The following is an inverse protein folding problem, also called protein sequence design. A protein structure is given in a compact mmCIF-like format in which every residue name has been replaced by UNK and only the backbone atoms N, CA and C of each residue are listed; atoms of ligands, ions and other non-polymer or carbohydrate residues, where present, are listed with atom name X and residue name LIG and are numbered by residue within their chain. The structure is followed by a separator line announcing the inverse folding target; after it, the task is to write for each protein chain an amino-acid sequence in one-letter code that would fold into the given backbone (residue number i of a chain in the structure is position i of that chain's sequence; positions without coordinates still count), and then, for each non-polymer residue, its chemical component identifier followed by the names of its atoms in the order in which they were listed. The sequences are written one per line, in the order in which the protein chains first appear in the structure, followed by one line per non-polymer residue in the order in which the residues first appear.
data_IF_721391043113
#
_entry.id   IF_721391043113
#
_cell.length_a   1.000
_cell.length_b   1.000
_cell.length_c   1.000
_cell.angle_alpha   90.00
_cell.angle_beta   90.00
_cell.angle_gamma   90.00
#
_symmetry.space_group_name_H-M   'P 1'
#
loop_
_entity.id
_entity.type
_entity.pdbx_description
1 polymer ?
#
# COMPACT_ATOMS: atom_id res chain seq x y z
N UNK A 1 22.58 19.23 -10.92
CA UNK A 1 23.17 17.88 -10.04
C UNK A 1 21.37 17.05 -9.93
N UNK A 2 21.70 15.75 -10.14
CA UNK A 2 21.05 14.81 -9.66
C UNK A 2 20.95 13.74 -9.09
N UNK A 3 20.52 13.44 -7.71
CA UNK A 3 20.88 12.75 -6.91
C UNK A 3 19.45 11.39 -6.69
N UNK A 4 20.37 10.39 -6.73
CA UNK A 4 19.32 8.72 -6.42
C UNK A 4 19.24 8.26 -4.82
N UNK A 5 18.21 8.44 -4.82
CA UNK A 5 18.28 7.99 -3.41
C UNK A 5 17.09 6.15 -3.70
N UNK A 6 17.93 5.54 -2.59
CA UNK A 6 17.35 4.00 -2.98
C UNK A 6 16.68 3.75 -1.56
N UNK A 7 15.54 3.21 -1.10
CA UNK A 7 15.50 2.97 0.37
C UNK A 7 14.62 1.33 0.36
N UNK A 8 15.45 0.11 0.71
CA UNK A 8 15.08 -1.05 0.21
C UNK A 8 14.24 -1.92 1.88
N UNK A 9 13.44 -1.88 1.61
CA UNK A 9 12.96 -2.49 2.99
C UNK A 9 12.45 -1.05 3.98
N UNK A 10 11.36 -0.27 3.86
CA UNK A 10 10.80 0.34 4.70
C UNK A 10 10.28 -0.61 6.31
N UNK A 11 10.42 -1.74 6.06
CA UNK A 11 9.42 -2.62 7.21
C UNK A 11 10.30 -3.92 7.27
N UNK A 12 11.58 -3.99 7.66
CA UNK A 12 12.57 -4.93 8.22
C UNK A 12 12.03 -5.98 9.02
N UNK A 13 11.13 -5.53 9.88
CA UNK A 13 10.48 -7.05 10.35
C UNK A 13 9.28 -7.86 9.19
N UNK A 14 8.62 -6.95 8.83
CA UNK A 14 7.60 -7.14 8.23
C UNK A 14 8.37 -8.12 6.56
N UNK A 15 9.48 -8.02 5.87
CA UNK A 15 10.77 -8.23 5.31
C UNK A 15 10.81 -9.30 5.83
N UNK A 16 11.58 -9.77 7.08
CA UNK A 16 12.36 -10.95 7.81
C UNK A 16 11.17 -12.00 7.81
N UNK A 17 9.76 -11.60 8.17
CA UNK A 17 8.54 -12.52 8.67
C UNK A 17 7.80 -12.82 7.66
N UNK A 18 7.78 -12.38 6.15
CA UNK A 18 6.53 -12.09 5.41
C UNK A 18 5.04 -11.31 6.00
N UNK A 19 6.00 -10.32 6.52
CA UNK A 19 4.22 -9.37 7.24
C UNK A 19 3.93 -8.38 6.50
N UNK A 20 2.88 -7.59 6.29
CA UNK A 20 2.46 -6.29 5.89
C UNK A 20 2.80 -5.39 7.18
N UNK A 21 2.81 -5.80 8.23
CA UNK A 21 2.37 -5.15 9.76
C UNK A 21 3.84 -5.24 10.18
N UNK A 22 4.31 -3.92 10.95
CA UNK A 22 5.75 -3.82 11.57
C UNK A 22 5.37 -5.25 13.19
N UNK A 23 6.10 -5.18 14.36
CA UNK A 23 6.35 -6.13 15.27
C UNK A 23 5.04 -5.20 16.09
N UNK A 24 4.68 -4.47 15.97
CA UNK A 24 3.54 -3.71 16.54
C UNK A 24 2.19 -3.72 16.09
N UNK A 25 1.85 -4.62 15.11
CA UNK A 25 1.01 -4.65 14.62
C UNK A 25 0.81 -2.99 13.47
N UNK A 26 1.38 -2.69 13.46
CA UNK A 26 1.25 -1.06 12.68
C UNK A 26 1.68 -1.68 11.61
N UNK A 27 0.61 -0.71 10.42
CA UNK A 27 0.76 -0.66 9.15
C UNK A 27 1.23 0.72 8.78
N UNK A 28 3.08 0.51 8.24
CA UNK A 28 3.97 1.58 8.35
C UNK A 28 3.66 2.40 7.16
N UNK A 29 2.36 2.01 6.26
CA UNK A 29 1.41 2.83 5.12
C UNK A 29 0.19 3.45 6.00
N UNK A 30 0.28 3.83 7.15
CA UNK A 30 -0.54 4.38 7.83
C UNK A 30 -0.10 5.08 9.33
N UNK A 31 1.32 4.97 8.89
CA UNK A 31 1.99 5.87 10.20
C UNK A 31 2.99 7.03 9.74
N UNK A 32 2.66 7.66 8.72
CA UNK A 32 3.70 8.53 8.03
C UNK A 32 2.51 9.79 8.40
N UNK A 33 3.24 10.96 9.04
CA UNK A 33 3.00 11.96 9.04
C UNK A 33 4.31 12.94 9.93
N UNK A 34 4.16 14.24 10.18
CA UNK A 34 4.67 15.17 10.32
C UNK A 34 3.91 15.72 11.74
N UNK A 35 3.15 15.21 11.63
CA UNK A 35 1.96 15.54 13.14
C UNK A 35 1.17 14.21 14.12
N UNK A 36 1.65 14.47 15.18
CA UNK A 36 0.88 13.68 15.95
C UNK A 36 -0.52 13.39 15.34
N UNK A 37 -1.34 14.60 15.10
CA UNK A 37 -2.68 14.18 14.92
C UNK A 37 -3.43 13.86 14.28
N UNK A 38 -2.68 12.76 13.64
CA UNK A 38 -2.64 11.50 12.63
C UNK A 38 -3.29 10.89 13.52
N UNK A 39 -3.01 10.17 14.81
CA UNK A 39 -3.16 9.41 15.67
C UNK A 39 -4.86 10.20 15.64
N UNK A 40 -4.95 10.76 16.36
CA UNK A 40 -6.33 11.52 16.61
C UNK A 40 -7.60 11.14 15.33
N UNK A 41 -6.86 10.38 14.12
CA UNK A 41 -7.89 10.61 13.30
C UNK A 41 -8.54 9.38 13.03
N UNK A 42 -10.49 9.78 13.06
CA UNK A 42 -11.58 8.81 12.81
C UNK A 42 -11.79 8.05 12.10
N UNK A 43 -11.91 6.53 12.44
CA UNK A 43 -12.59 5.64 11.49
C UNK A 43 -14.07 5.50 11.75
N UNK A 44 -14.97 5.88 12.07
CA UNK A 44 -16.44 5.41 12.46
C UNK A 44 -16.72 4.28 12.06
N UNK A 45 -16.32 4.28 10.32
CA UNK A 45 -16.68 3.19 9.45
C UNK A 45 -16.18 1.64 9.86
N UNK A 46 -15.39 1.74 10.52
CA UNK A 46 -14.50 0.72 10.88
C UNK A 46 -14.98 -0.59 11.53
N UNK A 47 -15.43 0.32 12.58
CA UNK A 47 -16.48 -0.41 13.75
C UNK A 47 -17.68 -1.71 12.83
N UNK A 48 -17.98 -1.06 11.83
CA UNK A 48 -19.11 -1.92 11.13
C UNK A 48 -18.80 -3.01 10.90
N UNK A 49 -16.81 -3.56 10.35
CA UNK A 49 -16.58 -4.42 9.93
C UNK A 49 -15.41 -4.93 10.87
N UNK A 50 -15.36 -5.10 12.01
CA UNK A 50 -14.33 -5.42 13.10
C UNK A 50 -14.60 -7.03 13.13
N UNK A 51 -15.96 -7.15 13.35
CA UNK A 51 -16.49 -8.83 13.38
C UNK A 51 -15.99 -10.03 12.56
N UNK A 52 -16.05 -8.70 11.09
CA UNK A 52 -15.32 -9.73 9.83
C UNK A 52 -14.22 -9.47 9.64
N UNK A 53 -13.22 -8.87 9.80
CA UNK A 53 -11.96 -8.08 9.37
C UNK A 53 -11.02 -8.46 10.50
N UNK A 54 -11.29 -8.63 11.90
CA UNK A 54 -10.80 -8.97 13.33
C UNK A 54 -11.31 -10.36 13.75
N UNK A 55 -11.11 -11.43 13.27
CA UNK A 55 -11.56 -12.57 14.31
C UNK A 55 -10.43 -12.72 15.13
N UNK A 56 -11.03 -12.95 16.80
CA UNK A 56 -9.95 -13.05 17.66
C UNK A 56 -10.12 -14.80 18.63
N UNK A 57 -10.40 -15.57 17.34
CA UNK A 57 -10.06 -16.97 17.33
C UNK A 57 -9.15 -17.38 16.58
N UNK A 58 -8.28 -19.19 16.77
CA UNK A 58 -7.71 -19.25 16.18
C UNK A 58 -8.08 -19.76 14.46
N UNK A 59 -7.02 -19.44 13.98
CA UNK A 59 -7.77 -19.95 12.28
C UNK A 59 -7.75 -20.95 12.63
N UNK A 60 -8.77 -21.26 11.09
CA UNK A 60 -9.11 -22.45 11.06
C UNK A 60 -9.61 -22.55 9.63
N UNK A 61 -9.44 -22.68 8.52
CA UNK A 61 -9.74 -22.59 7.15
C UNK A 61 -11.13 -23.91 6.65
N UNK A 62 -11.20 -24.73 7.59
CA UNK A 62 -12.20 -25.35 7.35
C UNK A 62 -13.23 -24.56 8.08
N UNK A 63 -13.60 -24.44 8.62
CA UNK A 63 -14.61 -23.49 9.13
C UNK A 63 -16.01 -22.44 8.53
N UNK A 64 -16.79 -22.71 8.70
CA UNK A 64 -17.78 -21.92 7.69
C UNK A 64 -17.49 -20.33 7.63
N UNK A 65 -16.89 -19.62 8.70
CA UNK A 65 -16.19 -18.46 8.36
C UNK A 65 -15.31 -18.27 7.36
N UNK A 66 -15.21 -18.87 7.12
CA UNK A 66 -13.58 -19.21 6.31
C UNK A 66 -14.10 -19.94 4.34
N UNK A 67 -14.95 -20.95 4.96
CA UNK A 67 -15.48 -21.26 3.69
C UNK A 67 -16.25 -20.46 3.19
N UNK A 68 -17.24 -19.55 3.43
CA UNK A 68 -18.50 -18.29 3.09
C UNK A 68 -17.91 -16.96 3.45
N UNK A 69 -16.14 -17.16 3.52
CA UNK A 69 -15.99 -15.96 3.68
C UNK A 69 -16.32 -14.92 2.38
N UNK A 70 -16.78 -15.48 1.14
CA UNK A 70 -16.57 -14.34 -0.19
C UNK A 70 -18.10 -14.11 -0.29
N UNK A 71 -18.89 -14.37 0.41
CA UNK A 71 -20.48 -14.95 0.36
C UNK A 71 -20.83 -13.71 1.28
N UNK A 72 -19.65 -13.78 2.68
CA UNK A 72 -20.59 -12.91 3.67
C UNK A 72 -19.83 -11.46 3.48
N UNK A 73 -18.77 -10.97 2.32
CA UNK A 73 -18.03 -9.92 2.55
C UNK A 73 -18.99 -9.15 1.26
N UNK A 74 -19.57 -10.21 0.47
CA UNK A 74 -20.78 -9.38 -1.02
C UNK A 74 -21.46 -8.86 0.15
N UNK A 75 -21.71 -9.50 0.90
CA UNK A 75 -23.51 -9.65 1.61
C UNK A 75 -23.16 -8.33 2.10
N UNK A 76 -22.06 -8.19 2.94
CA UNK A 76 -21.33 -6.52 3.82
C UNK A 76 -20.96 -5.52 2.87
N UNK A 77 -20.61 -5.31 1.71
CA UNK A 77 -20.14 -5.14 0.60
C UNK A 77 -21.87 -4.49 0.01
N UNK A 78 -23.17 -4.93 -0.21
CA UNK A 78 -24.03 -4.52 -0.78
C UNK A 78 -24.39 -4.16 -0.04
N UNK A 79 -24.61 -4.37 1.10
CA UNK A 79 -25.48 -3.73 2.20
C UNK A 79 -25.22 -2.45 3.04
N UNK A 80 -23.78 -2.18 2.93
CA UNK A 80 -23.28 -1.00 3.15
C UNK A 80 -22.88 -0.29 2.47
N UNK A 81 -22.95 -0.24 0.20
CA UNK A 81 -22.18 0.11 -0.21
C UNK A 81 -20.94 0.07 -0.46
N UNK A 82 -20.69 -0.16 -1.59
CA UNK A 82 -19.14 -0.87 -1.43
C UNK A 82 -18.04 0.29 -1.63
N UNK A 83 -18.27 1.63 -1.75
CA UNK A 83 -17.17 2.57 -1.71
C UNK A 83 -17.20 2.66 -0.37
N UNK A 84 -18.16 2.60 0.76
CA UNK A 84 -18.12 3.22 1.83
C UNK A 84 -17.48 2.06 2.60
N UNK A 85 -17.89 0.60 2.50
CA UNK A 85 -16.96 -0.15 2.86
C UNK A 85 -15.34 -0.58 2.83
N UNK A 86 -15.17 -0.42 1.14
CA UNK A 86 -13.22 -0.33 0.62
C UNK A 86 -12.85 1.31 1.32
N UNK A 87 -13.58 2.23 1.53
CA UNK A 87 -12.80 3.26 2.66
C UNK A 87 -12.78 2.71 4.28
N UNK A 88 -13.43 2.26 4.53
CA UNK A 88 -13.86 2.19 6.44
C UNK A 88 -12.95 1.04 6.43
N UNK A 89 -12.61 0.23 5.61
CA UNK A 89 -11.69 -0.87 5.49
C UNK A 89 -10.42 -0.44 5.53
N UNK A 90 -10.19 -0.14 4.02
CA UNK A 90 -8.92 0.46 3.46
C UNK A 90 -7.74 1.55 4.18
N UNK A 91 -8.91 2.79 4.44
CA UNK A 91 -8.53 4.31 5.24
C UNK A 91 -6.70 4.10 6.24
N UNK A 92 -7.15 3.05 7.31
CA UNK A 92 -6.84 3.01 8.37
C UNK A 92 -7.70 3.19 9.53
N UNK A 93 -6.72 2.79 10.08
CA UNK A 93 -7.28 2.79 11.86
C UNK A 93 -6.63 3.37 13.12
N UNK A 94 -6.90 3.79 14.21
CA UNK A 94 -5.76 4.12 15.46
C UNK A 94 -6.46 3.76 16.47
N UNK A 95 -7.55 2.68 16.57
CA UNK A 95 -8.17 2.34 17.49
C UNK A 95 -8.05 0.88 17.82
N UNK A 96 -8.44 -0.11 17.10
CA UNK A 96 -8.08 -1.07 17.27
C UNK A 96 -6.83 -1.97 17.19
N UNK A 97 -5.68 -2.20 17.93
CA UNK A 97 -4.37 -2.59 17.90
C UNK A 97 -3.91 -3.52 17.04
N UNK A 98 -4.73 -5.00 17.19
CA UNK A 98 -4.76 -6.37 16.75
C UNK A 98 -5.23 -6.51 15.30
N UNK A 99 -6.16 -5.05 15.03
CA UNK A 99 -6.51 -5.05 14.15
C UNK A 99 -6.13 -4.64 12.71
N UNK A 100 -6.27 -5.04 11.69
CA UNK A 100 -5.99 -4.43 10.21
C UNK A 100 -5.84 -3.34 9.67
N UNK A 101 -4.93 -2.76 9.17
CA UNK A 101 -4.24 -1.04 9.04
C UNK A 101 -4.14 -0.27 10.04
N UNK A 102 -3.91 -0.74 11.34
CA UNK A 102 -3.86 -0.70 12.37
C UNK A 102 -2.42 0.75 11.90
N UNK A 103 -2.63 2.06 12.34
CA UNK A 103 -2.01 3.06 12.05
C UNK A 103 -0.57 3.16 13.08
N UNK A 104 -0.86 2.83 14.25
CA UNK A 104 0.00 3.07 15.86
C UNK A 104 -1.02 3.86 16.70
N UNK A 105 -0.23 3.87 17.68
CA UNK A 105 -0.39 5.45 18.56
C UNK A 105 0.69 6.23 19.07
N UNK A 106 1.78 6.09 18.02
CA UNK A 106 2.93 6.79 17.77
C UNK A 106 3.82 6.81 16.48
N UNK A 107 4.96 7.26 16.47
CA UNK A 107 5.11 7.10 14.80
C UNK A 107 6.08 5.83 15.40
N UNK A 108 6.72 4.56 14.55
CA UNK A 108 7.53 3.89 14.69
C UNK A 108 8.84 4.12 14.38
N UNK A 109 10.11 3.68 14.64
CA UNK A 109 11.54 4.16 14.87
C UNK A 109 11.56 4.46 13.49
N UNK A 110 11.27 3.90 12.78
CA UNK A 110 11.57 3.71 10.62
C UNK A 110 11.18 5.10 10.41
N UNK A 111 10.36 6.06 10.87
CA UNK A 111 9.48 7.16 10.60
C UNK A 111 10.80 8.12 11.00
N UNK A 112 11.05 8.43 12.33
CA UNK A 112 11.86 8.99 12.19
C UNK A 112 13.08 9.16 11.79
N UNK A 113 13.95 8.03 11.66
CA UNK A 113 14.30 7.33 10.39
C UNK A 113 14.76 8.29 9.39
N UNK A 114 13.90 7.80 8.59
CA UNK A 114 13.84 8.27 7.24
C UNK A 114 13.64 9.48 7.09
N UNK A 115 12.69 10.16 8.22
CA UNK A 115 12.23 11.50 7.83
C UNK A 115 13.53 12.62 8.34
N UNK A 116 14.55 12.17 8.98
CA UNK A 116 16.22 12.91 8.90
C UNK A 116 16.64 12.66 7.71
N UNK A 117 16.49 11.27 6.98
CA UNK A 117 17.52 11.21 5.83
C UNK A 117 16.85 11.79 4.71
N UNK A 118 15.22 11.53 4.68
CA UNK A 118 14.89 13.13 3.43
C UNK A 118 15.01 13.95 3.83
N UNK A 119 14.74 14.75 4.40
CA UNK A 119 14.83 16.24 5.23
C UNK A 119 16.48 16.55 4.46
N UNK A 120 17.69 15.72 5.03
CA UNK A 120 19.21 15.94 4.65
C UNK A 120 19.35 15.81 3.28
N UNK A 121 18.80 14.66 2.55
CA UNK A 121 18.73 14.52 1.24
C UNK A 121 18.41 15.21 0.32
N UNK A 122 16.51 15.78 0.13
CA UNK A 122 16.26 16.34 -0.17
C UNK A 122 16.11 17.92 -0.32
N UNK A 123 16.83 18.46 1.48
CA UNK A 123 17.09 19.72 0.78
C UNK A 123 17.46 20.46 -0.42
N UNK A 124 19.11 20.02 -0.85
CA UNK A 124 19.65 21.28 -2.07
C UNK A 124 18.80 20.94 -3.09
N UNK A 125 17.73 20.08 -3.39
CA UNK A 125 16.97 19.96 -4.41
C UNK A 125 15.71 20.74 -4.98
N UNK A 126 15.10 21.31 -6.16
CA UNK A 126 13.84 21.83 -6.00
C UNK A 126 12.77 21.09 -6.76
N UNK A 127 13.36 20.13 -7.05
CA UNK A 127 12.44 18.75 -7.65
C UNK A 127 12.40 17.45 -7.49
N UNK A 128 11.75 16.82 -6.87
CA UNK A 128 12.02 15.50 -5.78
C UNK A 128 10.81 14.73 -6.84
N UNK A 129 11.49 13.59 -7.60
CA UNK A 129 10.45 12.63 -8.14
C UNK A 129 10.33 11.64 -7.45
N UNK A 130 9.32 11.14 -6.78
CA UNK A 130 9.04 9.67 -5.84
C UNK A 130 8.69 8.51 -6.34
N UNK A 131 9.17 7.63 -6.74
CA UNK A 131 8.83 6.59 -6.84
C UNK A 131 8.83 5.65 -5.87
N UNK A 132 7.33 5.07 -5.27
CA UNK A 132 6.73 4.04 -4.81
C UNK A 132 6.42 2.92 -4.99
N UNK A 133 7.60 1.66 -4.95
CA UNK A 133 7.26 0.50 -5.66
C UNK A 133 6.15 -0.69 -4.73
N UNK A 134 5.10 -1.20 -4.88
CA UNK A 134 4.55 -1.63 -4.75
C UNK A 134 4.28 -3.11 -5.56
N UNK A 135 3.15 -4.30 -4.79
CA UNK A 135 3.08 -5.14 -5.43
C UNK A 135 2.06 -5.79 -4.46
N UNK A 136 0.62 -6.29 -5.49
CA UNK A 136 -0.45 -6.64 -4.63
C UNK A 136 -1.82 -6.05 -5.71
N UNK A 137 -2.27 -5.15 -6.06
CA UNK A 137 -3.02 -4.50 -6.45
C UNK A 137 -2.84 -4.71 -8.39
N UNK A 138 -3.59 -5.03 -8.60
CA UNK A 138 -3.72 -4.79 -10.27
C UNK A 138 -4.04 -6.07 -10.57
N UNK A 139 -3.99 -6.18 -12.52
CA UNK A 139 -4.17 -7.41 -13.49
C UNK A 139 -2.43 -8.06 -13.22
N UNK A 140 -2.63 -9.77 -13.12
CA UNK A 140 -1.62 -10.35 -12.61
C UNK A 140 0.07 -9.80 -13.85
N UNK A 141 0.72 -9.48 -13.25
CA UNK A 141 1.81 -9.25 -14.13
C UNK A 141 1.94 -8.05 -14.72
N UNK A 142 1.21 -7.28 -14.42
CA UNK A 142 0.72 -5.60 -15.23
C UNK A 142 0.98 -4.59 -14.06
N UNK A 143 1.84 -3.71 -15.06
CA UNK A 143 2.74 -2.58 -14.07
C UNK A 143 1.93 -0.82 -14.16
N UNK A 144 0.68 -0.80 -12.83
CA UNK A 144 0.21 -0.20 -13.02
C UNK A 144 0.60 1.35 -12.59
N UNK A 145 0.42 2.42 -13.21
CA UNK A 145 0.97 3.58 -12.38
C UNK A 145 -0.34 4.82 -11.96
N UNK A 146 -0.07 4.84 -10.36
CA UNK A 146 -1.17 5.37 -9.59
C UNK A 146 -0.30 6.69 -9.04
N UNK A 147 -0.67 7.92 -9.56
CA UNK A 147 -0.20 9.19 -8.57
C UNK A 147 -0.85 9.25 -7.43
N UNK A 148 -0.46 9.52 -6.27
CA UNK A 148 -0.94 9.96 -4.99
C UNK A 148 -1.74 11.32 -5.61
N UNK A 149 -3.01 11.48 -4.32
CA UNK A 149 -3.70 12.52 -5.01
C UNK A 149 -2.63 13.94 -5.43
N UNK A 150 -2.49 14.65 -6.47
CA UNK A 150 -1.66 15.35 -7.05
C UNK A 150 -2.93 16.81 -7.11
N UNK A 151 -2.71 17.86 -6.28
CA UNK A 151 -3.64 19.21 -6.55
C UNK A 151 -2.39 19.95 -7.08
N UNK A 152 -1.48 19.96 -7.50
CA UNK A 152 -0.81 21.12 -7.82
C UNK A 152 -0.66 20.78 -9.64
N UNK A 153 -1.17 21.84 -10.35
CA UNK A 153 -1.54 21.58 -11.69
C UNK A 153 0.30 21.29 -12.25
N UNK A 154 0.92 22.14 -12.00
CA UNK A 154 2.27 22.01 -12.53
C UNK A 154 2.70 20.49 -12.29
N UNK A 155 2.73 19.94 -11.00
CA UNK A 155 2.91 18.64 -10.81
C UNK A 155 2.26 17.55 -12.19
N UNK A 156 0.93 17.76 -11.62
CA UNK A 156 0.24 16.94 -12.61
C UNK A 156 0.77 16.91 -13.99
N UNK A 157 1.31 18.48 -15.17
CA UNK A 157 1.03 18.43 -15.97
C UNK A 157 2.65 17.82 -16.32
N UNK A 158 3.62 18.05 -15.45
CA UNK A 158 5.11 17.42 -15.64
C UNK A 158 5.13 15.45 -15.42
N UNK A 159 4.28 14.69 -14.34
CA UNK A 159 3.99 13.75 -14.88
C UNK A 159 3.60 13.36 -16.02
N UNK A 160 2.40 13.96 -16.78
CA UNK A 160 1.89 13.63 -17.82
C UNK A 160 2.76 13.95 -19.00
N UNK A 161 3.87 14.77 -18.56
CA UNK A 161 5.01 14.63 -19.88
C UNK A 161 5.91 13.78 -19.68
N UNK A 162 6.19 13.23 -18.56
CA UNK A 162 7.00 12.54 -18.12
C UNK A 162 6.88 10.69 -18.80
N UNK A 163 5.44 10.34 -18.07
CA UNK A 163 4.49 8.94 -18.51
C UNK A 163 4.08 9.38 -19.80
N UNK A 164 4.28 10.35 -21.08
CA UNK A 164 3.28 10.56 -22.31
C UNK A 164 2.93 9.03 -23.34
N UNK A 165 3.95 7.81 -22.79
CA UNK A 165 4.01 6.75 -23.58
C UNK A 165 3.08 5.61 -22.51
N UNK A 166 2.80 6.03 -21.00
CA UNK A 166 1.86 5.10 -19.99
C UNK A 166 0.63 5.65 -19.83
N UNK A 167 -0.25 4.76 -19.64
CA UNK A 167 -1.33 5.24 -19.23
C UNK A 167 -1.19 5.27 -17.85
N UNK A 168 -1.85 6.47 -16.71
CA UNK A 168 -2.02 7.00 -15.68
C UNK A 168 -3.16 6.58 -15.24
N UNK A 169 -3.09 5.83 -13.93
CA UNK A 169 -4.91 6.10 -13.26
C UNK A 169 -4.73 6.84 -12.22
N UNK A 170 -5.41 8.47 -13.11
CA UNK A 170 -5.23 9.31 -11.95
C UNK A 170 -6.40 8.71 -11.06
N UNK A 171 -7.13 8.23 -10.64
CA UNK A 171 -8.45 7.66 -9.91
C UNK A 171 -9.50 8.40 -10.10
N UNK A 172 -10.50 7.70 -10.53
CA UNK A 172 -11.82 9.03 -9.95
C UNK A 172 -11.85 9.34 -8.70
N UNK A 173 -11.91 10.40 -8.44
CA UNK A 173 -11.41 10.93 -7.12
C UNK A 173 -13.13 10.96 -6.21
N UNK A 174 -14.41 10.09 -6.89
CA UNK A 174 -15.78 10.06 -5.99
C UNK A 174 -15.06 8.07 -6.10
N UNK A 175 -14.30 7.26 -6.67
CA UNK A 175 -14.25 5.70 -6.67
C UNK A 175 -12.92 5.52 -5.15
N UNK A 176 -11.80 6.30 -5.64
CA UNK A 176 -10.56 6.22 -4.38
C UNK A 176 -10.68 6.38 -3.62
N UNK A 177 -10.36 5.03 -2.60
CA UNK A 177 -10.28 5.65 -1.12
C UNK A 177 -9.41 6.20 -0.83
N UNK A 178 -9.44 7.37 0.65
CA UNK A 178 -8.24 8.10 1.24
C UNK A 178 -7.41 7.47 1.78
N UNK A 179 -6.27 6.68 1.91
CA UNK A 179 -4.92 6.48 2.98
C UNK A 179 -4.75 7.34 3.89
N UNK A 180 -4.94 7.30 5.30
CA UNK A 180 -4.47 8.13 5.89
C UNK A 180 -2.93 7.33 6.60
N UNK A 181 -2.42 8.53 6.38
CA UNK A 181 -0.58 8.40 7.08
C UNK A 181 0.44 7.36 6.12
N UNK A 182 -0.13 7.73 4.65
CA UNK A 182 0.68 7.30 3.91
C UNK A 182 1.81 7.90 3.14
N UNK A 183 2.78 7.01 2.81
CA UNK A 183 4.25 7.44 3.05
C UNK A 183 4.80 8.43 1.73
N UNK A 184 3.67 8.26 -0.01
CA UNK A 184 3.88 9.67 -0.21
C UNK A 184 3.39 10.97 0.29
N UNK A 185 2.50 11.11 0.92
CA UNK A 185 1.72 12.02 1.47
C UNK A 185 2.95 12.93 2.22
N UNK A 186 3.80 11.43 3.27
CA UNK A 186 4.51 12.35 3.97
C UNK A 186 5.49 13.09 3.53
N UNK A 187 6.12 12.41 2.28
CA UNK A 187 7.20 13.05 1.49
C UNK A 187 7.24 14.13 1.13
N UNK A 188 5.77 14.65 -0.11
CA UNK A 188 5.49 15.58 0.06
C UNK A 188 5.43 16.91 0.84
N UNK A 189 4.60 16.37 2.26
CA UNK A 189 4.79 17.49 3.63
C UNK A 189 6.12 17.72 3.65
N UNK A 190 6.91 17.34 3.63
CA UNK A 190 8.36 17.13 3.92
C UNK A 190 9.24 18.10 2.86
N UNK A 191 8.86 18.34 1.79
CA UNK A 191 8.87 18.96 0.75
C UNK A 191 8.00 20.01 -0.01
N UNK A 192 7.01 20.54 1.07
CA UNK A 192 6.50 22.01 0.68
C UNK A 192 7.04 22.93 0.18
N UNK A 193 7.10 23.65 -0.92
CA UNK A 193 7.89 24.56 -1.71
C UNK A 193 8.68 23.89 -3.00
N UNK A 194 8.74 22.94 -2.95
CA UNK A 194 9.01 22.38 -3.74
C UNK A 194 7.99 21.53 -4.90
N UNK A 195 9.17 21.31 -6.68
CA UNK A 195 8.20 20.99 -7.43
C UNK A 195 7.99 19.12 -6.72
N UNK A 196 6.78 18.59 -6.17
CA UNK A 196 6.99 17.45 -5.95
C UNK A 196 6.10 16.28 -7.09
N UNK A 197 6.69 15.23 -7.51
CA UNK A 197 6.23 14.35 -8.38
C UNK A 197 5.67 12.80 -8.04
N UNK A 198 5.18 12.72 -7.39
CA UNK A 198 4.55 10.94 -6.30
C UNK A 198 3.91 10.48 -7.50
N UNK A 199 5.20 9.21 -7.86
CA UNK A 199 4.23 7.88 -8.59
C UNK A 199 4.35 6.92 -7.53
N UNK A 200 3.36 5.96 -8.01
CA UNK A 200 3.20 4.52 -7.34
C UNK A 200 3.50 3.58 -8.50
N UNK A 201 4.23 2.66 -8.63
CA UNK A 201 4.67 1.96 -9.39
C UNK A 201 3.92 0.89 -8.77
N UNK A 202 3.18 -0.33 -8.96
CA UNK A 202 2.26 -1.53 -8.80
C UNK A 202 2.43 -2.39 -9.83
N UNK A 203 2.59 -3.55 -9.20
CA UNK A 203 2.77 -4.64 -10.02
C UNK A 203 1.44 -5.75 -9.68
N UNK A 204 0.62 -6.26 -10.44
CA UNK A 204 -0.61 -7.07 -10.38
C UNK A 204 0.21 -8.29 -9.77
N UNK A 205 -0.78 -8.98 -8.89
CA UNK A 205 -0.55 -10.28 -8.46
C UNK A 205 -1.27 -11.35 -8.41
N UNK A 206 -2.40 -11.20 -7.89
CA UNK A 206 -3.93 -11.50 -8.11
C UNK A 206 -4.92 -11.41 -8.76
N UNK A 207 -4.78 -10.24 -9.55
CA UNK A 207 -6.47 -9.64 -10.59
C UNK A 207 -7.49 -9.13 -9.02
N UNK A 208 -6.23 -8.32 -8.61
CA UNK A 208 -7.04 -8.16 -6.86
C UNK A 208 -8.22 -6.48 -7.70
N UNK A 209 -8.10 -6.03 -8.91
CA UNK A 209 -8.72 -4.74 -9.55
C UNK A 209 -10.23 -5.41 -9.78
N UNK A 210 -9.80 -6.78 -9.70
CA UNK A 210 -11.89 -7.46 -9.61
C UNK A 210 -12.33 -8.11 -8.17
N UNK A 211 -13.65 -8.02 -8.44
CA UNK A 211 -14.24 -8.36 -6.74
C UNK A 211 -13.97 -9.33 -6.24
N UNK A 212 -13.82 -10.81 -6.78
CA UNK A 212 -13.05 -11.95 -6.59
C UNK A 212 -11.79 -11.51 -6.08
N UNK A 213 -10.95 -10.97 -6.68
CA UNK A 213 -9.32 -10.98 -6.59
C UNK A 213 -9.28 -9.99 -5.16
N UNK A 214 -9.90 -8.79 -4.90
CA UNK A 214 -9.92 -8.12 -3.64
C UNK A 214 -10.60 -8.44 -2.39
N UNK A 215 -11.76 -9.28 -2.59
CA UNK A 215 -11.86 -10.07 -1.69
C UNK A 215 -11.15 -11.31 -1.04
N UNK A 216 -10.47 -12.40 -1.90
CA UNK A 216 -9.93 -13.20 -1.64
C UNK A 216 -8.21 -12.53 -0.90
N UNK A 217 -7.92 -11.49 -1.76
CA UNK A 217 -6.73 -10.88 -1.10
C UNK A 217 -7.21 -10.24 0.85
N UNK A 218 -7.93 -9.86 0.77
CA UNK A 218 -8.83 -9.46 2.22
C UNK A 218 -8.37 -10.41 3.09
N UNK A 219 -9.22 -11.76 2.44
CA UNK A 219 -9.26 -12.99 3.36
C UNK A 219 -7.71 -13.51 3.74
N UNK A 220 -6.81 -13.36 2.75
CA UNK A 220 -5.40 -13.90 3.42
C UNK A 220 -4.80 -12.58 4.31
N UNK A 221 -5.14 -11.80 4.01
CA UNK A 221 -4.76 -10.58 5.12
C UNK A 221 -5.49 -10.53 6.69
N UNK A 222 -6.73 -10.83 5.98
CA UNK A 222 -7.29 -11.10 7.90
C UNK A 222 -6.67 -12.56 8.04
N UNK A 223 -6.58 -13.99 7.34
CA UNK A 223 -6.29 -14.75 7.98
C UNK A 223 -4.88 -14.79 8.82
N UNK A 224 -3.88 -14.13 8.17
CA UNK A 224 -2.51 -13.85 8.11
C UNK A 224 -2.58 -13.25 9.69
N UNK A 225 -3.03 -11.91 9.63
CA UNK A 225 -3.08 -11.27 11.31
C UNK A 225 -4.05 -11.77 12.17
N UNK A 226 -5.02 -12.56 11.70
CA UNK A 226 -5.41 -13.54 12.69
C UNK A 226 -4.82 -14.55 13.42
N UNK A 227 -3.88 -15.23 12.19
CA UNK A 227 -2.98 -16.10 13.07
C UNK A 227 -1.79 -16.00 13.51
N UNK A 228 -1.22 -14.24 13.38
CA UNK A 228 -0.31 -13.83 14.53
C UNK A 228 -0.53 -13.44 15.73
N UNK A 229 -1.81 -12.62 16.19
CA UNK A 229 -2.31 -12.64 17.41
C UNK A 229 -2.85 -13.79 18.19
N UNK A 230 -3.35 -14.90 17.36
CA UNK A 230 -4.44 -16.17 17.97
C UNK A 230 -3.87 -17.29 17.79
N UNK A 231 -2.68 -17.72 16.87
CA UNK A 231 -2.40 -19.22 16.43
C UNK A 231 -3.22 -19.56 15.30
N UNK A 232 -3.65 -20.83 15.14
CA UNK A 232 -3.27 -21.69 14.36
C UNK A 232 -4.23 -22.97 14.89
N UNK A 233 -5.04 -23.50 14.41
CA UNK A 233 -5.87 -24.77 14.47
C UNK A 233 -5.22 -25.79 14.66
N UNK A 234 -4.49 -25.43 13.36
CA UNK A 234 -3.97 -26.83 12.45
C UNK A 234 -2.46 -26.24 11.65
N UNK A 235 -1.35 -27.14 12.00
CA UNK A 235 -0.27 -26.54 11.34
C UNK A 235 -0.01 -26.19 10.01
N UNK A 236 -0.53 -27.38 9.44
CA UNK A 236 -1.16 -27.26 7.77
C UNK A 236 -1.96 -25.54 7.29
N UNK A 237 -2.18 -24.91 8.38
CA UNK A 237 -3.70 -23.88 8.17
C UNK A 237 -2.39 -23.03 7.79
N UNK A 238 -1.29 -22.59 9.14
CA UNK A 238 -0.26 -21.97 9.15
C UNK A 238 0.18 -21.69 7.77
N UNK A 239 0.97 -22.89 7.56
CA UNK A 239 1.83 -23.32 6.39
C UNK A 239 0.83 -22.69 4.99
N UNK A 240 -0.73 -22.90 4.83
CA UNK A 240 -0.88 -22.79 3.41
C UNK A 240 -1.21 -21.52 3.90
N UNK A 241 -1.58 -20.33 4.55
CA UNK A 241 -1.75 -19.16 4.78
C UNK A 241 -0.01 -18.47 4.67
N UNK A 242 0.48 -18.68 5.52
CA UNK A 242 1.77 -17.95 4.61
C UNK A 242 2.00 -17.95 3.26
N UNK A 243 1.87 -19.61 2.60
CA UNK A 243 2.29 -19.40 1.29
C UNK A 243 1.47 -18.57 0.65
N UNK A 244 0.24 -18.57 0.78
CA UNK A 244 -0.92 -17.64 -0.01
C UNK A 244 -0.33 -15.73 0.56
N UNK A 245 -0.29 -15.85 1.80
CA UNK A 245 0.48 -14.35 1.77
C UNK A 245 1.54 -14.39 0.97
N UNK A 246 2.71 -15.39 1.17
CA UNK A 246 3.98 -14.46 0.30
C UNK A 246 3.36 -14.45 -1.22
N UNK A 247 2.71 -15.49 -1.79
CA UNK A 247 2.52 -15.52 -2.93
C UNK A 247 0.90 -13.93 -3.76
N UNK A 248 0.57 -13.68 -2.50
CA UNK A 248 -0.06 -12.24 -2.54
C UNK A 248 1.07 -11.33 -3.12
N UNK A 249 2.05 -11.04 -2.76
CA UNK A 249 2.97 -9.82 -2.56
C UNK A 249 4.09 -10.40 -3.78
N UNK A 250 4.75 -11.22 -3.34
CA UNK A 250 5.94 -12.02 -3.99
C UNK A 250 5.25 -13.37 -4.78
N UNK A 251 4.72 -13.23 -6.02
CA UNK A 251 4.26 -14.73 -6.71
C UNK A 251 5.73 -15.21 -7.08
N UNK A 252 5.95 -16.79 -6.95
CA UNK A 252 7.07 -17.76 -6.87
C UNK A 252 7.33 -17.99 -8.01
N UNK A 253 6.40 -17.34 -8.96
CA UNK A 253 6.20 -17.87 -10.24
C UNK A 253 7.05 -16.73 -11.35
N UNK A 254 7.93 -17.65 -11.76
CA UNK A 254 9.28 -17.08 -12.89
C UNK A 254 9.30 -16.10 -13.79
N UNK A 255 7.79 -16.53 -14.24
CA UNK A 255 6.94 -16.17 -15.72
C UNK A 255 6.87 -14.30 -14.74
N UNK A 256 6.19 -14.29 -13.78
CA UNK A 256 6.06 -13.02 -12.66
C UNK A 256 7.16 -12.49 -12.77
N UNK A 257 8.25 -12.61 -12.01
CA UNK A 257 9.40 -12.08 -11.55
C UNK A 257 9.96 -11.53 -12.97
N UNK A 258 9.96 -12.26 -13.73
CA UNK A 258 10.57 -11.87 -15.44
C UNK A 258 9.99 -10.77 -16.10
N UNK A 259 8.70 -11.09 -16.03
CA UNK A 259 8.22 -9.75 -16.45
C UNK A 259 7.89 -8.51 -15.73
N UNK A 260 8.31 -8.80 -14.32
CA UNK A 260 8.64 -7.20 -13.36
C UNK A 260 9.63 -6.86 -13.65
N UNK A 261 10.91 -7.42 -13.91
CA UNK A 261 12.04 -7.06 -14.08
C UNK A 261 12.58 -6.30 -15.58
N UNK A 262 11.67 -7.15 -16.27
CA UNK A 262 11.15 -6.39 -17.56
C UNK A 262 10.61 -5.28 -17.99
N UNK A 263 9.39 -4.95 -17.11
CA UNK A 263 8.49 -3.56 -17.25
C UNK A 263 8.77 -2.58 -16.65
N UNK A 264 9.79 -3.05 -15.39
CA UNK A 264 10.52 -1.88 -14.51
C UNK A 264 11.70 -1.75 -15.50
N UNK A 265 12.64 -2.08 -16.43
CA UNK A 265 13.53 -1.71 -16.86
C UNK A 265 13.12 -1.17 -18.44
N UNK A 266 12.04 -1.20 -19.04
CA UNK A 266 11.31 -0.30 -19.71
C UNK A 266 10.60 0.77 -19.83
N UNK A 267 9.94 0.91 -18.52
CA UNK A 267 9.75 1.89 -17.67
C UNK A 267 10.68 2.88 -17.34
N UNK A 268 11.41 2.27 -16.67
CA UNK A 268 12.65 3.35 -16.19
C UNK A 268 13.61 4.32 -17.65
N UNK A 269 13.69 3.11 -18.40
CA UNK A 269 14.48 3.46 -19.74
C UNK A 269 13.66 4.86 -20.40
N UNK A 270 12.48 5.19 -20.56
CA UNK A 270 11.86 6.14 -20.96
C UNK A 270 11.44 6.99 -20.16
N UNK A 271 11.56 6.74 -18.80
CA UNK A 271 10.69 7.94 -17.49
C UNK A 271 12.09 8.70 -17.34
N UNK A 272 13.30 8.24 -17.04
CA UNK A 272 14.29 8.79 -16.39
C UNK A 272 15.01 9.80 -17.37
N UNK A 273 15.36 9.55 -18.89
CA UNK A 273 15.22 10.67 -19.36
C UNK A 273 14.54 12.15 -19.38
N UNK A 274 13.18 11.53 -19.78
CA UNK A 274 12.07 12.25 -19.72
C UNK A 274 12.51 13.49 -18.37
N UNK A 275 12.19 12.69 -16.74
CA UNK A 275 12.75 13.69 -16.15
C UNK A 275 13.44 14.32 -15.97
N UNK A 276 14.91 13.68 -16.62
CA UNK A 276 16.14 14.48 -16.11
C UNK A 276 16.32 15.87 -17.15
N UNK A 277 15.55 15.74 -18.83
CA UNK A 277 14.90 16.50 -19.55
C UNK A 277 14.45 18.30 -18.73
N UNK A 278 12.99 17.51 -18.20
CA UNK A 278 12.42 18.50 -17.33
C UNK A 278 13.42 19.19 -16.13
N UNK A 279 14.06 18.65 -15.05
CA UNK A 279 15.01 19.09 -14.28
C UNK A 279 16.24 19.72 -15.21
N UNK A 280 16.82 19.69 -16.11
CA UNK A 280 17.65 20.61 -16.54
C UNK A 280 17.06 22.24 -17.21
N UNK A 281 15.62 21.88 -17.74
CA UNK A 281 14.97 23.87 -17.99
C UNK A 281 14.79 24.36 -17.08
N UNK A 282 14.84 24.15 -15.84
CA UNK A 282 14.74 24.48 -14.29
C UNK A 282 15.94 24.77 -13.11
#
# INVERSE_FOLDING_TARGET
NTAVLFIHGLNPYGFKHFRRFTENNVDLNRNWDTDKSLFATPNPGYFRFTNMINPSKKVNLDNAGNRFFFLKAIIKMITNNIEFARQSILQGQYEYQDGLYFGGMDFEPQVHTVRTILEDICEPYQVIFHIDLHTGYGQWGTLHFFPNPVKDPLAKQNLEKIFTEHEIDWGDEEKFYTITGGFPTFVGKLNQGKLFLPMTFEYGTMDSHTTFGSIKSLQIIINENQGHHHGYVRDRDSTIIIEQFINMYYPQSEAWQTRVIQTSREAFNTLLPRYYALSAMR
#
